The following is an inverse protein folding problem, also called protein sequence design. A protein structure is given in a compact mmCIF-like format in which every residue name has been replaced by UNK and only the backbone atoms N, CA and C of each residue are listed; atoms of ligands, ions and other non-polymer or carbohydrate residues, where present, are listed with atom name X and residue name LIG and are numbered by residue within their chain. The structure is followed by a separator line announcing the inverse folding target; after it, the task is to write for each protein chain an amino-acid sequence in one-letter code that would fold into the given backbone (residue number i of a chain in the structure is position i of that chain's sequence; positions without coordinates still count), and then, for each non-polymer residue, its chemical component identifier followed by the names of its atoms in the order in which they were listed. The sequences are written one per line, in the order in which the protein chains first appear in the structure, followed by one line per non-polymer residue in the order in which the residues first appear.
data_IF_117377143052
#
_entry.id   IF_117377143052
#
_cell.length_a   1.000
_cell.length_b   1.000
_cell.length_c   1.000
_cell.angle_alpha   90.00
_cell.angle_beta   90.00
_cell.angle_gamma   90.00
#
_symmetry.space_group_name_H-M   'P 1'
#
loop_
_entity.id
_entity.type
_entity.pdbx_description
1 polymer ?
#
# COMPACT_ATOMS: atom_id res chain seq x y z
N UNK A 1 -11.83 10.19 21.11
CA UNK A 1 -10.62 10.02 21.52
C UNK A 1 -10.30 9.37 19.77
N UNK A 2 -9.46 9.68 19.24
CA UNK A 2 -9.38 9.52 18.06
C UNK A 2 -8.23 8.58 18.07
N UNK A 3 -7.94 7.27 16.89
CA UNK A 3 -6.41 6.65 16.78
C UNK A 3 -5.37 7.40 15.95
N UNK A 4 -3.89 7.68 16.60
CA UNK A 4 -2.86 8.75 15.92
C UNK A 4 -2.26 7.65 15.28
N UNK A 5 -2.42 8.88 14.02
CA UNK A 5 -1.80 7.91 12.37
C UNK A 5 -0.76 7.31 12.68
N UNK A 6 -0.60 6.17 12.64
CA UNK A 6 0.91 5.27 12.94
C UNK A 6 2.09 6.45 12.26
N UNK A 7 1.77 6.67 11.09
CA UNK A 7 2.89 7.15 10.21
C UNK A 7 3.40 8.81 10.65
N UNK A 8 2.52 9.71 10.71
CA UNK A 8 2.54 11.09 10.88
C UNK A 8 2.22 11.52 12.34
N UNK A 9 1.56 10.71 13.23
CA UNK A 9 1.27 10.95 14.73
C UNK A 9 0.26 12.03 14.46
N UNK A 10 -0.47 12.15 13.63
CA UNK A 10 -1.79 13.12 13.81
C UNK A 10 -2.91 12.76 13.90
N UNK A 11 -3.72 13.67 14.40
CA UNK A 11 -5.41 13.42 15.16
C UNK A 11 -6.04 13.45 14.06
N UNK A 12 -5.82 13.88 12.83
CA UNK A 12 -6.35 14.01 11.55
C UNK A 12 -6.83 12.76 10.82
N UNK A 13 -7.40 11.74 11.64
CA UNK A 13 -7.47 10.54 11.40
C UNK A 13 -9.51 9.94 11.68
N UNK A 14 -9.78 9.35 10.81
CA UNK A 14 -11.00 8.78 11.15
C UNK A 14 -11.68 7.70 10.96
N UNK A 15 -12.36 7.07 12.01
CA UNK A 15 -12.58 5.68 11.36
C UNK A 15 -13.47 5.96 10.20
N UNK A 16 -13.76 4.45 9.40
CA UNK A 16 -14.00 4.46 7.99
C UNK A 16 -14.73 3.15 8.04
N UNK A 17 -14.12 1.97 9.07
CA UNK A 17 -15.15 1.35 8.99
C UNK A 17 -14.76 0.20 10.62
N UNK A 18 -15.04 -1.27 10.49
CA UNK A 18 -14.82 -1.66 11.64
C UNK A 18 -13.60 -2.21 11.86
N UNK A 19 -12.73 -1.05 13.09
CA UNK A 19 -11.59 -1.20 13.26
C UNK A 19 -10.11 -1.07 12.03
N UNK A 20 -11.11 -0.04 11.09
CA UNK A 20 -10.28 0.64 9.96
C UNK A 20 -10.53 1.87 9.98
N UNK A 21 -8.84 2.78 9.91
CA UNK A 21 -9.10 4.51 9.56
C UNK A 21 -8.25 4.68 8.87
N UNK A 22 -8.74 6.27 8.76
CA UNK A 22 -8.09 7.19 7.57
C UNK A 22 -7.44 7.97 8.22
N UNK A 23 -6.62 8.54 7.53
CA UNK A 23 -5.21 9.62 7.98
C UNK A 23 -5.54 10.88 6.28
N UNK A 24 -6.02 11.75 7.10
CA UNK A 24 -6.11 12.80 5.98
C UNK A 24 -4.53 13.38 5.58
N UNK A 25 -4.00 13.57 6.30
CA UNK A 25 -2.90 14.18 5.91
C UNK A 25 -1.87 13.48 5.43
N UNK A 26 -1.88 12.02 5.47
CA UNK A 26 -1.06 10.70 5.13
C UNK A 26 -1.62 10.17 3.39
N UNK A 27 -3.32 10.64 3.63
CA UNK A 27 -3.37 10.19 2.28
C UNK A 27 -3.40 8.58 2.59
N UNK A 28 -3.54 7.52 3.73
CA UNK A 28 -3.41 6.21 4.06
C UNK A 28 -4.51 5.69 4.64
N UNK A 29 -5.02 4.30 4.21
CA UNK A 29 -5.98 3.75 5.16
C UNK A 29 -4.80 2.97 5.99
N UNK A 30 -5.10 2.59 7.21
CA UNK A 30 -4.67 1.49 8.18
C UNK A 30 -5.52 0.99 9.34
N UNK A 31 -5.15 -0.66 9.35
CA UNK A 31 -6.17 -1.42 10.26
C UNK A 31 -5.14 -1.90 11.37
N UNK A 32 -5.16 -1.31 12.54
CA UNK A 32 -4.36 -1.60 13.76
C UNK A 32 -5.04 -3.13 14.13
N UNK A 33 -4.22 -4.40 14.02
CA UNK A 33 -4.48 -5.87 14.14
C UNK A 33 -3.51 -6.14 15.40
N UNK A 34 -3.73 -7.00 16.04
CA UNK A 34 -2.92 -8.06 17.29
C UNK A 34 -1.50 -8.06 16.66
N UNK A 35 -1.33 -8.31 15.24
CA UNK A 35 -0.04 -8.62 15.04
C UNK A 35 0.85 -7.31 14.23
N UNK A 36 0.45 -6.06 14.65
CA UNK A 36 0.98 -4.63 14.01
C UNK A 36 0.10 -4.27 13.28
N UNK A 37 0.69 -2.89 12.62
CA UNK A 37 -0.28 -2.01 11.63
C UNK A 37 -0.30 -2.57 9.89
N UNK A 38 -1.17 -2.48 9.74
CA UNK A 38 -1.43 -2.68 7.93
C UNK A 38 -1.82 -1.40 7.26
N UNK A 39 -0.78 -0.84 7.00
CA UNK A 39 -1.26 0.67 6.00
C UNK A 39 -1.06 0.14 4.31
N UNK A 40 -1.88 0.93 3.73
CA UNK A 40 -2.38 1.19 2.70
C UNK A 40 -2.33 2.46 1.67
N UNK A 41 -1.40 2.75 1.05
CA UNK A 41 -1.30 4.07 0.22
C UNK A 41 -2.39 3.77 -0.81
N UNK A 42 -3.44 5.13 -0.63
CA UNK A 42 -4.22 5.31 -2.10
C UNK A 42 -3.09 6.00 -2.72
N UNK A 43 -3.31 5.43 -3.85
CA UNK A 43 -2.88 6.46 -5.55
C UNK A 43 -3.96 6.84 -5.64
N UNK A 44 -3.34 8.11 -6.67
CA UNK A 44 -4.64 9.15 -7.10
C UNK A 44 -5.45 8.42 -8.16
N UNK A 45 -5.10 7.25 -9.03
CA UNK A 45 -5.95 6.31 -9.79
C UNK A 45 -7.10 5.71 -8.95
N UNK A 46 -6.87 5.57 -7.40
CA UNK A 46 -7.68 4.46 -6.62
C UNK A 46 -7.26 3.56 -6.22
N UNK A 47 -5.90 2.92 -6.53
CA UNK A 47 -5.09 1.63 -5.91
C UNK A 47 -4.91 2.19 -4.54
N UNK A 48 -5.03 0.90 -3.88
CA UNK A 48 -4.57 0.98 -2.41
C UNK A 48 -3.77 -0.41 -2.34
N UNK A 49 -2.58 0.26 -2.52
CA UNK A 49 -0.79 0.06 -2.22
C UNK A 49 -0.47 -0.14 -0.84
N UNK A 50 -0.28 -1.44 -0.30
CA UNK A 50 0.55 -1.51 0.98
C UNK A 50 1.62 -1.17 1.16
N UNK A 51 1.89 -0.39 2.08
CA UNK A 51 3.45 0.11 2.78
C UNK A 51 3.92 0.08 3.69
N UNK A 52 5.08 -0.10 4.35
CA UNK A 52 5.60 -0.11 5.65
C UNK A 52 5.19 1.56 6.17
N UNK A 53 4.89 1.58 7.72
CA UNK A 53 4.82 2.86 8.28
C UNK A 53 6.20 3.46 8.21
N UNK A 54 6.97 3.11 7.83
CA UNK A 54 8.25 3.84 7.82
C UNK A 54 8.83 4.59 6.05
N UNK A 55 7.74 3.98 5.50
CA UNK A 55 7.65 4.44 3.94
C UNK A 55 8.19 3.46 2.80
N UNK A 56 8.59 2.34 3.70
CA UNK A 56 9.18 1.18 2.30
C UNK A 56 8.10 0.38 2.04
N UNK A 57 8.08 -0.14 0.88
CA UNK A 57 7.44 -0.81 0.11
C UNK A 57 7.42 -2.20 0.75
N UNK A 58 6.23 -2.80 0.95
CA UNK A 58 6.55 -4.11 1.43
C UNK A 58 6.78 -4.66 0.47
N UNK A 59 7.88 -6.01 0.35
CA UNK A 59 8.58 -6.46 -1.15
C UNK A 59 7.44 -8.01 -0.83
N UNK A 60 5.75 -7.78 -0.74
CA UNK A 60 5.55 -9.02 -0.79
C UNK A 60 3.88 -9.29 -1.32
N UNK A 61 3.83 -8.11 -2.68
CA UNK A 61 2.47 -8.04 -2.94
C UNK A 61 2.53 -7.26 -4.75
N UNK A 62 3.58 -7.34 -4.98
CA UNK A 62 3.40 -7.34 -6.88
C UNK A 62 3.13 -8.09 -7.78
N UNK A 63 2.12 -8.77 -6.95
CA UNK A 63 1.45 -9.60 -8.54
C UNK A 63 0.62 -8.84 -9.81
N UNK A 64 1.76 -8.13 -9.59
CA UNK A 64 1.78 -7.78 -11.28
C UNK A 64 2.15 -8.93 -12.55
N UNK A 65 1.35 -9.52 -12.66
CA UNK A 65 1.75 -10.56 -13.99
C UNK A 65 2.34 -9.95 -14.70
N UNK A 66 3.90 -9.57 -14.54
CA UNK A 66 4.22 -9.47 -15.86
C UNK A 66 4.79 -10.86 -16.18
N UNK A 67 3.87 -11.65 -17.01
CA UNK A 67 4.45 -12.02 -18.31
C UNK A 67 5.38 -12.31 -18.99
N UNK A 68 6.12 -13.36 -18.94
CA UNK A 68 7.83 -13.65 -19.50
C UNK A 68 7.12 -13.53 -20.97
N UNK A 69 7.14 -12.38 -21.52
CA UNK A 69 6.79 -12.28 -22.83
C UNK A 69 8.04 -12.54 -23.67
N UNK A 70 7.58 -13.88 -23.92
CA UNK A 70 8.39 -15.00 -24.88
C UNK A 70 8.86 -13.71 -26.61
N UNK A 71 9.61 -13.13 -26.39
CA UNK A 71 9.84 -12.44 -27.57
C UNK A 71 11.33 -12.66 -28.06
N UNK A 72 11.91 -14.09 -28.32
CA UNK A 72 13.35 -14.37 -28.92
C UNK A 72 12.99 -13.91 -30.23
N UNK A 73 13.48 -12.77 -30.15
CA UNK A 73 14.10 -12.10 -31.72
C UNK A 73 15.12 -12.30 -31.76
N UNK A 74 15.08 -12.88 -33.02
CA UNK A 74 16.02 -12.57 -33.98
C UNK A 74 17.43 -13.09 -34.11
N UNK A 75 17.67 -14.13 -34.95
CA UNK A 75 19.04 -14.10 -35.61
C UNK A 75 19.03 -15.35 -36.57
N UNK A 76 17.92 -14.92 -37.52
CA UNK A 76 18.71 -15.79 -39.06
C UNK A 76 19.55 -15.46 -39.59
N UNK A 77 20.86 -16.26 -39.69
CA UNK A 77 22.23 -16.10 -39.89
C UNK A 77 22.61 -17.41 -40.43
N UNK A 78 22.27 -17.73 -41.79
CA UNK A 78 23.17 -18.24 -42.63
C UNK A 78 24.42 -19.27 -42.33
#
# INVERSE_FOLDING_TARGET
MGMNCPKCKSRATGRIGQGQYYCWDCSIEFEPTPAGVRVYRLEPDGIAIPESIDGSPVSGSTLTSRSQANTGLRRESR
#
